data_IF_438987306140
#
_entry.id   IF_438987306140
#
_cell.length_a   1.000
_cell.length_b   1.000
_cell.length_c   1.000
_cell.angle_alpha   90.00
_cell.angle_beta   90.00
_cell.angle_gamma   90.00
#
_symmetry.space_group_name_H-M   'P 1'
#
loop_
_entity.id
_entity.type
_entity.pdbx_description
1 polymer ?
#
# COMPACT_ATOMS: atom_id res chain seq x y z
N UNK A 1 -43.73 20.88 -22.05
CA UNK A 1 -42.45 20.88 -21.97
C UNK A 1 -41.28 20.95 -21.11
N UNK A 2 -41.54 20.10 -19.77
CA UNK A 2 -40.50 20.23 -18.68
C UNK A 2 -38.75 19.61 -19.21
N UNK A 3 -37.89 20.79 -19.33
CA UNK A 3 -36.45 20.19 -19.29
C UNK A 3 -36.61 19.98 -17.79
N UNK A 4 -36.17 18.37 -17.77
CA UNK A 4 -35.55 17.72 -16.89
C UNK A 4 -34.26 17.85 -16.64
N UNK A 5 -33.49 18.92 -16.36
CA UNK A 5 -32.23 18.89 -15.52
C UNK A 5 -31.82 18.44 -14.43
N UNK A 6 -30.78 17.30 -15.61
CA UNK A 6 -29.81 16.46 -14.71
C UNK A 6 -28.95 17.43 -13.95
N UNK A 7 -28.98 16.58 -12.77
CA UNK A 7 -28.07 18.04 -11.58
C UNK A 7 -26.79 17.77 -11.93
N UNK A 8 -25.84 18.01 -12.99
CA UNK A 8 -24.20 18.17 -13.02
C UNK A 8 -24.02 17.87 -11.85
N UNK A 9 -23.35 16.96 -11.10
CA UNK A 9 -22.90 17.03 -10.07
C UNK A 9 -21.73 17.38 -10.24
N UNK A 10 -21.25 18.73 -9.09
CA UNK A 10 -20.59 19.42 -9.10
C UNK A 10 -19.30 19.33 -8.20
N UNK A 11 -18.20 19.32 -8.66
CA UNK A 11 -16.91 18.66 -8.47
C UNK A 11 -16.60 19.49 -6.71
N UNK A 12 -17.08 20.24 -6.56
CA UNK A 12 -16.95 20.74 -5.14
C UNK A 12 -17.64 19.51 -4.57
N UNK A 13 -18.59 19.02 -4.73
CA UNK A 13 -19.53 17.67 -4.11
C UNK A 13 -18.82 16.64 -3.88
N UNK A 14 -17.96 16.11 -4.70
CA UNK A 14 -17.04 15.13 -4.20
C UNK A 14 -16.02 15.03 -3.69
N UNK A 15 -15.52 16.24 -3.60
CA UNK A 15 -14.28 17.01 -2.81
C UNK A 15 -15.25 16.71 -1.26
N UNK A 16 -16.24 17.61 -0.85
CA UNK A 16 -16.69 17.65 0.56
C UNK A 16 -17.01 16.15 1.19
N UNK A 17 -17.42 15.55 0.30
CA UNK A 17 -17.52 13.61 0.59
C UNK A 17 -16.70 13.10 0.93
N UNK A 18 -15.30 13.53 -0.07
CA UNK A 18 -13.94 13.05 0.51
C UNK A 18 -13.11 13.50 1.90
N UNK A 19 -13.76 15.15 2.30
CA UNK A 19 -13.05 15.38 3.23
C UNK A 19 -13.97 15.15 4.17
N UNK A 20 -15.71 14.54 4.10
CA UNK A 20 -16.19 13.87 5.41
C UNK A 20 -15.44 12.54 5.46
N UNK A 21 -15.44 11.45 4.75
CA UNK A 21 -14.65 10.66 4.63
C UNK A 21 -13.83 10.02 5.53
N UNK A 22 -12.65 10.88 5.30
CA UNK A 22 -11.25 11.50 5.92
C UNK A 22 -11.59 11.40 7.47
N UNK A 23 -12.75 12.62 7.85
CA UNK A 23 -13.11 12.90 9.46
C UNK A 23 -13.49 11.73 9.94
N UNK A 24 -14.58 11.07 8.72
CA UNK A 24 -15.32 9.94 10.07
C UNK A 24 -14.22 8.63 10.03
N UNK A 25 -13.30 8.48 9.18
CA UNK A 25 -12.22 7.27 9.25
C UNK A 25 -11.21 7.83 10.14
N UNK A 26 -10.80 9.14 10.64
CA UNK A 26 -10.33 9.60 11.57
C UNK A 26 -10.76 9.67 13.57
N UNK A 27 -12.13 9.38 12.81
CA UNK A 27 -12.32 9.64 14.37
C UNK A 27 -13.07 8.32 14.87
N UNK A 28 -13.12 7.47 14.08
CA UNK A 28 -13.86 6.19 14.11
C UNK A 28 -12.90 5.36 15.26
N UNK A 29 -13.44 5.19 16.45
CA UNK A 29 -12.44 4.48 17.75
C UNK A 29 -12.84 3.08 17.83
N UNK A 30 -13.65 2.69 16.69
CA UNK A 30 -13.83 1.04 17.08
C UNK A 30 -13.18 0.61 15.51
N UNK A 31 -12.98 0.94 14.76
CA UNK A 31 -12.77 0.73 13.20
C UNK A 31 -11.31 0.26 13.30
N UNK A 32 -10.78 -0.88 12.93
CA UNK A 32 -9.39 -1.86 13.43
C UNK A 32 -8.69 -2.14 11.87
N UNK A 33 -9.70 -2.06 10.64
CA UNK A 33 -9.45 -3.17 9.57
C UNK A 33 -9.96 -2.03 8.16
N UNK A 34 -9.49 -1.66 7.31
CA UNK A 34 -9.89 -1.24 6.37
C UNK A 34 -9.87 -2.18 4.93
N UNK A 35 -10.22 -2.42 4.32
CA UNK A 35 -10.05 -3.02 2.80
C UNK A 35 -11.24 -2.71 2.06
N UNK A 36 -10.23 -1.92 0.72
CA UNK A 36 -10.66 -1.39 -0.31
C UNK A 36 -10.55 -2.17 -1.67
N UNK A 37 -11.26 -3.02 -2.14
CA UNK A 37 -10.94 -3.85 -3.38
C UNK A 37 -11.89 -2.78 -4.73
N UNK A 38 -11.35 -2.41 -5.66
CA UNK A 38 -11.68 -0.92 -6.41
C UNK A 38 -11.21 -1.91 -8.09
N UNK A 39 -12.37 -1.44 -8.79
CA UNK A 39 -12.34 -2.14 -9.77
C UNK A 39 -13.07 -1.25 -10.81
N UNK A 40 -12.52 -0.59 -11.51
CA UNK A 40 -13.60 0.71 -12.44
C UNK A 40 -12.47 1.50 -13.87
N UNK A 41 -13.53 2.35 -13.69
CA UNK A 41 -12.89 3.18 -14.99
C UNK A 41 -12.56 4.56 -14.67
N UNK A 42 -13.15 5.59 -13.86
CA UNK A 42 -12.64 6.61 -12.94
C UNK A 42 -13.17 7.45 -11.63
N UNK A 43 -12.42 8.08 -11.18
CA UNK A 43 -12.42 9.10 -10.16
C UNK A 43 -12.59 8.45 -8.80
N UNK A 44 -11.38 7.53 -8.76
CA UNK A 44 -11.07 7.07 -7.28
C UNK A 44 -10.51 7.76 -6.27
N UNK A 45 -9.47 8.83 -6.75
CA UNK A 45 -8.12 9.26 -6.41
C UNK A 45 -8.13 9.85 -4.90
N UNK A 46 -9.62 10.75 -4.69
CA UNK A 46 -10.26 11.80 -4.06
C UNK A 46 -10.70 10.64 -2.99
N UNK A 47 -11.27 9.61 -3.05
CA UNK A 47 -11.99 8.55 -1.99
C UNK A 47 -10.51 7.85 -1.62
N UNK A 48 -9.61 7.60 -2.05
CA UNK A 48 -8.38 6.71 -1.73
C UNK A 48 -7.73 8.37 -1.06
N UNK A 49 -7.12 8.72 -1.46
CA UNK A 49 -6.70 10.01 -0.43
C UNK A 49 -7.38 10.34 0.81
N UNK A 50 -8.66 10.54 0.67
CA UNK A 50 -9.26 10.62 1.62
C UNK A 50 -9.57 9.39 2.92
N UNK A 51 -9.43 8.17 2.06
CA UNK A 51 -8.78 7.06 3.12
C UNK A 51 -7.44 7.02 4.09
N UNK A 52 -6.82 7.37 3.12
CA UNK A 52 -5.20 7.14 3.51
C UNK A 52 -4.75 8.43 4.53
N UNK A 53 -5.39 9.93 4.19
CA UNK A 53 -5.12 10.72 5.43
C UNK A 53 -6.27 10.04 6.78
N UNK A 54 -7.11 9.47 6.64
CA UNK A 54 -8.16 9.63 7.81
C UNK A 54 -7.29 8.07 8.36
N UNK A 55 -6.94 7.29 7.86
CA UNK A 55 -5.66 6.40 8.18
C UNK A 55 -4.55 6.97 9.14
N UNK A 56 -3.94 7.83 8.49
CA UNK A 56 -2.99 8.01 9.25
C UNK A 56 -3.10 8.93 10.21
N UNK A 57 -4.34 9.55 10.40
CA UNK A 57 -4.36 10.15 11.94
C UNK A 57 -5.52 9.33 12.79
N UNK A 58 -5.95 8.48 12.55
CA UNK A 58 -6.39 7.10 12.84
C UNK A 58 -5.44 6.44 14.09
N UNK A 59 -6.71 6.51 15.20
CA UNK A 59 -5.96 5.79 16.45
C UNK A 59 -6.06 4.22 16.78
N UNK A 60 -6.68 3.68 16.02
CA UNK A 60 -7.08 1.79 16.33
C UNK A 60 -6.65 1.63 15.49
N UNK A 61 -6.89 1.84 14.05
CA UNK A 61 -6.54 0.75 12.53
C UNK A 61 -5.47 0.23 12.49
N UNK A 62 -5.17 -0.98 12.57
CA UNK A 62 -3.57 -1.41 12.30
C UNK A 62 -3.62 -2.09 10.94
N UNK A 63 -4.72 -2.16 10.21
CA UNK A 63 -4.68 -2.97 8.81
C UNK A 63 -5.19 -1.81 7.91
N UNK A 64 -4.50 -1.81 6.63
CA UNK A 64 -4.69 -1.01 5.47
C UNK A 64 -4.52 -2.01 4.07
N UNK A 65 -5.83 -2.36 3.76
CA UNK A 65 -5.91 -2.73 2.31
C UNK A 65 -6.01 -2.44 1.12
N UNK A 66 -5.13 -1.83 0.42
CA UNK A 66 -6.34 -1.12 -0.83
C UNK A 66 -5.38 -1.73 -2.28
N UNK A 67 -6.34 -2.21 -3.03
CA UNK A 67 -6.74 -3.33 -4.13
C UNK A 67 -6.88 -2.47 -5.33
N UNK A 68 -6.80 -1.63 -6.37
CA UNK A 68 -6.91 -0.69 -6.83
C UNK A 68 -6.47 -1.25 -8.35
N UNK A 69 -7.62 -1.74 -9.13
CA UNK A 69 -7.25 -2.34 -10.79
C UNK A 69 -8.10 -0.91 -11.60
N UNK A 70 -7.39 -0.28 -12.49
CA UNK A 70 -7.56 0.93 -13.06
C UNK A 70 -7.72 0.47 -14.33
N UNK A 71 -8.53 0.83 -15.40
CA UNK A 71 -8.69 0.59 -16.57
C UNK A 71 -8.38 2.26 -17.28
N UNK A 72 -8.81 3.24 -16.82
CA UNK A 72 -8.44 4.73 -17.40
C UNK A 72 -8.25 5.40 -16.11
N UNK A 73 -6.51 5.63 -16.14
CA UNK A 73 -5.68 6.50 -15.21
C UNK A 73 -6.36 7.56 -14.92
N UNK A 74 -7.12 7.82 -13.28
CA UNK A 74 -7.05 9.02 -13.18
C UNK A 74 -6.12 9.54 -12.87
N UNK A 75 -6.16 10.85 -12.48
CA UNK A 75 -4.67 11.78 -11.78
C UNK A 75 -4.23 11.03 -10.73
N UNK A 76 -2.83 11.11 -10.45
CA UNK A 76 -1.95 10.50 -9.55
C UNK A 76 -2.52 10.56 -8.51
N UNK A 77 -2.50 9.83 -7.00
CA UNK A 77 -2.56 10.49 -5.80
C UNK A 77 -1.87 11.72 -5.50
N UNK A 78 -1.91 13.00 -4.33
CA UNK A 78 -1.29 13.85 -4.45
C UNK A 78 0.19 13.73 -3.75
N UNK A 79 0.82 14.39 -4.29
CA UNK A 79 2.49 14.04 -3.25
C UNK A 79 2.41 13.94 -2.01
N UNK A 80 2.83 13.34 -1.09
CA UNK A 80 3.16 13.40 0.44
C UNK A 80 2.45 12.38 0.93
N UNK A 81 1.19 11.92 0.32
CA UNK A 81 -0.23 10.95 0.97
C UNK A 81 0.38 10.03 1.72
N UNK A 82 1.19 9.26 0.69
CA UNK A 82 1.88 7.99 1.69
C UNK A 82 2.73 8.06 2.42
N UNK A 83 3.83 9.33 1.97
CA UNK A 83 5.11 9.25 3.10
C UNK A 83 4.74 9.97 4.47
N UNK A 84 2.87 10.49 4.47
CA UNK A 84 2.69 11.26 5.53
C UNK A 84 2.01 9.85 6.08
N UNK A 85 1.37 8.82 6.04
CA UNK A 85 0.75 7.44 6.18
C UNK A 85 2.17 7.33 7.01
N UNK A 86 2.98 6.53 6.63
CA UNK A 86 4.00 5.76 7.13
C UNK A 86 5.07 6.89 8.10
N UNK A 87 4.54 8.23 8.30
CA UNK A 87 5.10 9.07 9.43
C UNK A 87 4.93 8.86 10.06
N UNK A 88 3.15 9.54 10.29
CA UNK A 88 2.46 10.25 11.23
C UNK A 88 1.56 9.14 11.64
N UNK A 89 1.67 7.71 11.29
CA UNK A 89 0.51 6.87 11.58
C UNK A 89 1.33 6.01 12.69
N UNK A 90 0.95 5.68 14.17
CA UNK A 90 1.93 4.84 15.24
C UNK A 90 0.87 3.28 15.21
N UNK A 91 -0.23 3.31 14.53
CA UNK A 91 -0.85 1.49 14.98
C UNK A 91 -0.77 0.84 14.14
N UNK A 92 -0.87 1.43 12.95
CA UNK A 92 -0.72 0.34 11.79
C UNK A 92 0.59 -0.66 11.21
N UNK A 93 -0.10 -1.85 11.18
CA UNK A 93 0.68 -3.11 11.51
C UNK A 93 1.20 -3.83 10.61
N UNK A 94 -0.15 -3.80 9.73
CA UNK A 94 -0.26 -4.69 8.49
C UNK A 94 -0.55 -3.58 7.42
N UNK A 95 0.00 -3.30 6.04
CA UNK A 95 0.02 -2.27 4.94
C UNK A 95 0.04 -3.38 4.07
N UNK A 96 -1.25 -3.34 2.94
CA UNK A 96 -1.03 -4.19 1.84
C UNK A 96 -1.79 -3.03 0.84
N UNK A 97 -0.58 -2.85 -0.34
CA UNK A 97 -0.61 -1.74 -1.37
C UNK A 97 -0.45 -2.86 -2.92
N UNK A 98 -2.26 -3.23 -3.60
CA UNK A 98 -1.84 -3.10 -5.06
C UNK A 98 -2.56 -2.21 -5.93
N UNK A 99 -1.65 -1.43 -6.32
CA UNK A 99 -1.47 0.21 -7.02
C UNK A 99 -0.37 0.06 -7.85
N UNK A 100 -1.19 0.63 -9.40
CA UNK A 100 -0.06 0.65 -10.42
C UNK A 100 0.33 2.14 -10.49
N UNK A 101 1.55 1.80 -10.60
CA UNK A 101 2.65 3.12 -10.96
C UNK A 101 1.85 3.98 -11.31
N UNK A 102 0.93 4.42 -12.56
CA UNK A 102 0.44 5.30 -13.00
C UNK A 102 -0.49 6.44 -11.90
N UNK A 103 -1.02 5.43 -10.74
CA UNK A 103 -1.23 6.25 -9.75
C UNK A 103 -0.74 6.51 -8.76
N UNK A 104 0.42 6.40 -8.23
CA UNK A 104 1.52 6.77 -7.34
C UNK A 104 1.95 8.44 -7.82
N UNK A 105 2.39 9.43 -6.85
CA UNK A 105 3.02 10.42 -7.52
C UNK A 105 4.70 9.68 -7.26
N UNK A 106 5.55 10.43 -8.26
CA UNK A 106 6.72 9.91 -8.60
C UNK A 106 7.95 11.03 -9.05
N UNK A 107 8.69 10.64 -7.88
CA UNK A 107 8.95 10.37 -7.09
C UNK A 107 8.32 9.84 -5.61
N UNK A 108 8.14 8.80 -4.93
CA UNK A 108 8.40 8.91 -3.83
C UNK A 108 9.68 8.89 -2.85
N UNK A 109 9.06 10.03 -2.02
CA UNK A 109 10.19 10.28 -1.58
C UNK A 109 9.73 10.62 0.21
N UNK A 110 10.36 8.88 0.52
CA UNK A 110 9.98 8.73 1.63
C UNK A 110 11.61 8.88 2.99
N UNK A 111 11.38 9.82 3.52
CA UNK A 111 12.81 10.15 4.30
C UNK A 111 12.45 9.02 6.01
N UNK A 112 11.67 9.27 6.23
CA UNK A 112 11.37 8.79 7.39
C UNK A 112 10.05 7.78 7.66
N UNK A 113 10.01 6.64 7.97
CA UNK A 113 9.25 5.65 8.86
C UNK A 113 9.27 5.58 9.99
N UNK A 114 8.05 5.58 10.49
CA UNK A 114 7.82 5.67 12.34
C UNK A 114 6.77 5.00 12.40
N UNK A 115 5.75 4.36 11.58
CA UNK A 115 4.53 3.18 11.63
C UNK A 115 5.62 1.95 12.02
N UNK A 116 5.03 1.06 12.91
CA UNK A 116 5.06 -0.16 13.66
C UNK A 116 5.01 -1.45 12.68
N UNK A 117 5.25 -0.70 11.37
CA UNK A 117 4.93 -2.28 10.27
C UNK A 117 6.04 -3.37 10.69
N UNK A 118 5.08 -4.63 10.45
CA UNK A 118 5.44 -5.87 10.85
C UNK A 118 4.97 -6.76 9.84
N UNK A 119 3.83 -6.14 8.96
CA UNK A 119 3.18 -6.99 7.22
C UNK A 119 3.16 -6.32 6.46
N UNK A 120 3.76 -6.45 4.99
CA UNK A 120 3.39 -5.81 4.06
C UNK A 120 3.18 -6.52 2.76
N UNK A 121 2.44 -5.98 1.79
CA UNK A 121 2.09 -6.71 0.77
C UNK A 121 2.30 -5.67 -0.36
N UNK A 122 3.21 -6.28 -0.92
CA UNK A 122 3.22 -4.85 -2.20
C UNK A 122 2.77 -6.19 -3.57
N UNK A 123 1.76 -5.59 -4.42
CA UNK A 123 1.33 -6.26 -6.00
C UNK A 123 0.87 -5.17 -6.85
N UNK A 124 0.39 -5.33 -7.48
CA UNK A 124 0.38 -4.80 -8.84
C UNK A 124 1.32 -4.39 -9.58
N UNK A 125 1.52 -3.30 -10.35
CA UNK A 125 2.44 -2.53 -11.22
C UNK A 125 3.39 -1.76 -10.89
N UNK A 126 3.50 -2.16 -9.30
CA UNK A 126 3.67 -1.26 -8.29
C UNK A 126 5.02 -1.19 -8.57
N UNK A 127 6.13 -1.46 -9.43
CA UNK A 127 7.64 -0.97 -9.39
C UNK A 127 7.83 0.01 -8.70
N UNK A 128 7.39 1.04 -8.44
CA UNK A 128 8.30 2.36 -7.99
C UNK A 128 7.62 1.71 -6.57
N UNK A 129 6.87 1.54 -5.82
CA UNK A 129 6.51 0.91 -4.43
C UNK A 129 7.59 0.18 -4.05
N UNK A 130 8.03 -1.09 -4.72
CA UNK A 130 8.76 -1.94 -4.39
C UNK A 130 10.46 -1.29 -4.25
N UNK A 131 10.16 -0.33 -5.46
CA UNK A 131 12.25 0.26 -5.19
C UNK A 131 11.97 1.06 -4.37
N UNK A 132 11.02 2.18 -3.93
CA UNK A 132 10.83 2.98 -2.90
C UNK A 132 10.70 2.88 -1.43
N UNK A 133 9.74 1.89 -0.80
CA UNK A 133 9.01 1.28 0.06
C UNK A 133 10.19 0.78 0.90
N UNK A 134 10.56 -0.35 0.15
CA UNK A 134 11.57 -1.70 0.82
C UNK A 134 12.15 -1.43 1.46
N UNK A 135 13.59 -0.55 0.60
CA UNK A 135 14.84 0.13 1.47
C UNK A 135 13.99 0.54 3.54
N UNK A 136 13.43 1.49 3.49
CA UNK A 136 12.92 2.17 4.33
C UNK A 136 12.11 1.39 5.75
N UNK A 137 11.67 0.21 5.42
CA UNK A 137 11.05 -1.04 6.19
C UNK A 137 11.97 -1.56 7.60
N UNK A 138 11.81 -1.45 8.11
CA UNK A 138 12.74 -2.31 9.58
C UNK A 138 12.09 -2.90 10.55
N UNK A 139 12.51 -4.62 11.00
CA UNK A 139 11.38 -5.02 11.41
C UNK A 139 10.45 -5.87 10.95
N UNK A 140 10.23 -6.16 9.57
CA UNK A 140 9.08 -6.57 8.70
C UNK A 140 8.86 -8.36 9.09
N UNK A 141 8.28 -8.71 9.68
CA UNK A 141 7.84 -10.27 10.01
C UNK A 141 7.06 -11.19 9.13
N UNK A 142 6.66 -10.05 8.01
CA UNK A 142 5.63 -10.56 6.67
C UNK A 142 6.00 -10.18 5.82
N UNK A 143 6.63 -10.26 4.54
CA UNK A 143 6.53 -10.04 3.09
C UNK A 143 5.74 -10.39 1.86
N UNK A 144 4.70 -9.97 1.29
CA UNK A 144 4.54 -10.35 0.23
C UNK A 144 4.84 -9.87 -1.21
N UNK A 145 5.45 -10.06 -2.09
CA UNK A 145 5.95 -9.33 -3.37
C UNK A 145 4.83 -10.00 -4.16
N UNK A 146 3.96 -9.64 -5.34
CA UNK A 146 3.96 -10.25 -6.62
C UNK A 146 4.26 -10.41 -7.71
N UNK A 147 5.26 -9.17 -7.83
CA UNK A 147 6.71 -9.17 -8.59
C UNK A 147 7.80 -9.45 -8.24
N UNK A 148 8.54 -10.03 -9.16
CA UNK A 148 10.16 -10.57 -8.81
C UNK A 148 10.94 -9.84 -8.37
N UNK A 149 11.38 -10.01 -7.26
CA UNK A 149 12.85 -8.90 -6.71
C UNK A 149 13.90 -9.80 -6.22
N UNK A 150 15.06 -9.14 -6.00
CA UNK A 150 16.60 -9.92 -5.98
C UNK A 150 16.42 -10.55 -4.91
N UNK A 151 16.35 -11.54 -4.60
CA UNK A 151 16.11 -12.12 -2.53
C UNK A 151 17.32 -11.65 -2.01
N UNK A 152 18.44 -11.79 -1.97
CA UNK A 152 19.98 -11.14 -1.78
C UNK A 152 19.57 -9.63 -0.93
N UNK A 153 18.82 -8.99 -1.74
CA UNK A 153 18.47 -7.66 -1.52
C UNK A 153 17.60 -7.52 -0.44
N UNK A 154 16.49 -8.35 -0.37
CA UNK A 154 15.49 -8.78 0.76
C UNK A 154 15.88 -8.84 2.29
N UNK A 155 16.83 -10.25 1.73
CA UNK A 155 17.37 -10.58 3.06
C UNK A 155 18.46 -9.80 3.86
N UNK A 156 19.27 -8.80 3.36
CA UNK A 156 20.18 -7.73 3.53
C UNK A 156 19.14 -7.14 4.30
N UNK A 157 18.05 -6.40 3.96
CA UNK A 157 17.59 -5.44 4.14
C UNK A 157 16.51 -5.90 5.43
N UNK A 158 16.02 -6.80 5.45
CA UNK A 158 15.29 -7.44 6.18
C UNK A 158 15.52 -8.75 7.00
N UNK A 159 16.43 -9.11 7.84
CA UNK A 159 16.95 -9.88 8.25
C UNK A 159 16.07 -10.70 9.15
N UNK A 160 14.74 -9.81 10.11
CA UNK A 160 13.94 -10.36 10.72
C UNK A 160 12.68 -11.23 10.40
N UNK A 161 12.66 -11.31 8.76
CA UNK A 161 11.55 -11.67 8.43
C UNK A 161 11.26 -13.43 8.46
N UNK A 162 9.77 -13.59 9.24
CA UNK A 162 9.39 -14.80 9.09
C UNK A 162 8.99 -15.48 8.53
N UNK A 163 7.55 -14.62 7.55
CA UNK A 163 7.19 -15.16 6.58
C UNK A 163 7.86 -14.34 5.36
N UNK A 164 8.32 -15.26 3.56
CA UNK A 164 7.99 -14.91 2.39
C UNK A 164 7.46 -15.34 1.44
N UNK A 165 6.33 -14.35 0.78
CA UNK A 165 5.96 -15.08 -0.33
C UNK A 165 6.13 -14.28 -1.50
N UNK A 166 6.59 -14.92 -2.61
CA UNK A 166 7.50 -14.44 -3.86
C UNK A 166 7.14 -15.14 -5.11
N UNK A 167 7.03 -14.36 -6.11
CA UNK A 167 6.95 -14.92 -7.43
C UNK A 167 8.85 -14.28 -8.19
N UNK A 168 9.33 -15.63 -8.06
CA UNK A 168 10.79 -15.88 -7.97
C UNK A 168 11.08 -16.41 -9.85
N UNK A 169 11.83 -15.36 -10.22
CA UNK A 169 12.32 -15.99 -11.80
C UNK A 169 13.52 -17.39 -11.55
N UNK A 170 13.53 -17.74 -12.61
CA UNK A 170 14.54 -18.88 -12.61
C UNK A 170 16.29 -18.43 -11.80
N UNK A 171 16.48 -17.41 -11.57
CA UNK A 171 18.02 -16.93 -11.37
C UNK A 171 17.90 -16.37 -9.88
N UNK A 172 16.79 -16.02 -9.71
CA UNK A 172 16.00 -15.48 -8.21
C UNK A 172 15.70 -16.62 -7.12
N UNK A 173 14.86 -17.92 -7.95
CA UNK A 173 15.04 -19.10 -7.06
C UNK A 173 16.59 -20.03 -6.52
N UNK A 174 17.25 -19.81 -7.54
CA UNK A 174 18.71 -20.50 -7.25
C UNK A 174 19.32 -19.57 -6.54
N UNK A 175 19.03 -18.55 -6.35
CA UNK A 175 19.67 -17.39 -5.42
C UNK A 175 18.85 -17.67 -3.71
N UNK A 176 17.71 -17.91 -3.79
CA UNK A 176 16.94 -17.95 -2.74
C UNK A 176 17.03 -19.53 -2.33
N UNK A 177 17.75 -20.15 -2.98
CA UNK A 177 18.46 -21.43 -2.45
C UNK A 177 19.76 -21.28 -1.57
N UNK A 178 20.57 -20.97 -2.34
CA UNK A 178 21.81 -20.49 -1.06
C UNK A 178 21.63 -19.42 -0.11
N UNK A 179 20.26 -18.41 0.02
CA UNK A 179 20.27 -17.64 1.07
C UNK A 179 19.46 -18.90 1.94
N UNK A 180 18.75 -19.39 1.86
CA UNK A 180 17.56 -20.13 2.92
C UNK A 180 18.68 -21.70 3.40
N UNK A 181 20.13 -21.47 3.06
CA UNK A 181 21.15 -22.04 3.80
C UNK A 181 22.02 -21.35 4.74
N UNK A 182 21.29 -20.20 5.07
CA UNK A 182 22.24 -19.31 5.74
C UNK A 182 21.45 -18.60 6.58
N UNK A 183 20.22 -18.57 6.39
CA UNK A 183 19.12 -17.77 6.97
C UNK A 183 18.47 -18.47 7.92
N UNK A 184 18.24 -18.06 9.22
CA UNK A 184 17.62 -18.94 10.38
C UNK A 184 16.69 -17.97 11.09
N UNK A 185 16.15 -17.12 9.95
CA UNK A 185 14.70 -16.21 10.55
C UNK A 185 13.50 -16.80 10.07
N UNK A 186 13.69 -17.13 8.82
CA UNK A 186 12.75 -17.39 7.95
C UNK A 186 12.22 -18.83 8.30
N UNK A 187 10.85 -19.08 8.90
CA UNK A 187 9.36 -20.08 9.12
C UNK A 187 9.07 -20.47 7.68
N UNK A 188 8.38 -19.36 7.17
CA UNK A 188 7.19 -19.76 5.98
C UNK A 188 8.23 -19.26 4.57
N UNK A 189 8.16 -20.05 3.67
CA UNK A 189 8.45 -19.56 2.14
C UNK A 189 7.40 -19.94 1.10
N UNK A 190 7.17 -19.06 0.90
CA UNK A 190 5.86 -18.96 -0.63
C UNK A 190 6.00 -18.62 -1.73
N UNK A 191 6.10 -20.23 -2.48
CA UNK A 191 6.55 -19.48 -4.09
C UNK A 191 5.46 -19.48 -5.10
N UNK A 192 5.17 -18.44 -5.89
CA UNK A 192 3.92 -18.17 -6.35
C UNK A 192 4.12 -18.69 -7.42
N UNK A 193 3.44 -19.87 -8.37
CA UNK A 193 4.11 -20.38 -9.89
C UNK A 193 2.74 -19.89 -10.88
#
# INVERSE_FOLDING_TARGET
MGSSRIPTVNNTYYTDKCTELEKCIEMNSTLQEINIQYTGLKEITCTITGIIRGVARNKTITSLTLHLVIYDPPPPLPDGVIEQLLKDNKTLQALSLHIDDVLLPSPLNIVEVNTPLTALEIGGKGKELMTSLLPHFKGLHCLILHDPYPPHLLFESHPSLHTLTLLPDTVQLMCLFSILETNTTLKALNVKS
#
